data_IF_920364070606
#
_entry.id   IF_920364070606
#
_cell.length_a   1.000
_cell.length_b   1.000
_cell.length_c   1.000
_cell.angle_alpha   90.00
_cell.angle_beta   90.00
_cell.angle_gamma   90.00
#
_symmetry.space_group_name_H-M   'P 1'
#
loop_
_entity.id
_entity.type
_entity.pdbx_description
1 polymer ?
#
# COMPACT_ATOMS: atom_id res chain seq x y z
N UNK A 1 -9.44 13.97 -12.94
CA UNK A 1 -9.01 12.85 -11.46
C UNK A 1 -7.54 12.87 -11.01
N UNK A 2 -7.23 13.60 -10.14
CA UNK A 2 -5.81 13.13 -9.88
C UNK A 2 -5.94 12.71 -8.08
N UNK A 3 -5.36 11.46 -7.64
CA UNK A 3 -5.06 10.58 -6.18
C UNK A 3 -3.59 10.56 -5.87
N UNK A 4 -3.35 10.56 -4.83
CA UNK A 4 -1.82 10.07 -4.41
C UNK A 4 -1.88 8.64 -3.73
N UNK A 5 -0.99 7.71 -4.19
CA UNK A 5 -0.55 6.38 -3.83
C UNK A 5 0.25 6.60 -2.72
N UNK A 6 -0.21 5.82 -1.58
CA UNK A 6 1.53 6.12 -0.59
C UNK A 6 1.28 4.48 -0.18
N UNK A 7 2.69 4.31 -0.18
CA UNK A 7 2.93 2.98 -0.51
C UNK A 7 4.28 2.50 0.77
N UNK A 8 3.65 2.02 1.71
CA UNK A 8 4.90 1.64 2.56
C UNK A 8 5.35 -0.09 2.71
N UNK A 9 6.70 -0.61 2.24
CA UNK A 9 7.56 -1.70 1.93
C UNK A 9 7.68 -2.15 3.46
N UNK A 10 7.71 -2.73 4.02
CA UNK A 10 8.03 -3.82 4.99
C UNK A 10 7.98 -4.82 5.33
N UNK A 11 9.04 -5.60 5.41
CA UNK A 11 9.62 -6.75 5.30
C UNK A 11 9.08 -8.17 5.60
N UNK A 12 7.34 -7.85 6.22
CA UNK A 12 6.52 -8.51 6.69
C UNK A 12 5.32 -8.16 6.15
N UNK A 13 5.22 -7.38 5.42
CA UNK A 13 4.21 -6.87 4.88
C UNK A 13 4.21 -5.82 4.01
N UNK A 14 3.21 -5.29 3.15
CA UNK A 14 3.22 -4.46 1.98
C UNK A 14 1.73 -3.42 2.60
N UNK A 15 2.02 -1.74 2.33
CA UNK A 15 0.61 -1.51 3.29
C UNK A 15 0.59 -0.06 1.94
N UNK A 16 -0.67 -0.12 1.04
CA UNK A 16 -0.70 0.97 0.42
C UNK A 16 -2.37 1.67 0.36
N UNK A 17 -2.18 2.85 0.43
CA UNK A 17 -3.19 3.78 0.88
C UNK A 17 -3.44 4.51 -0.65
N UNK A 18 -4.84 4.89 -0.65
CA UNK A 18 -5.13 5.71 -1.57
C UNK A 18 -5.68 7.20 -1.21
N UNK A 19 -5.19 8.20 -1.60
CA UNK A 19 -5.65 9.67 -0.69
C UNK A 19 -6.25 10.45 -1.80
N UNK A 20 -7.17 11.40 -1.62
CA UNK A 20 -7.44 12.34 -2.17
C UNK A 20 -6.74 13.73 -2.17
N UNK A 21 -7.29 14.59 -2.93
CA UNK A 21 -6.37 16.07 -2.95
C UNK A 21 -6.49 16.83 -1.54
N UNK A 22 -7.19 16.70 -0.78
CA UNK A 22 -7.82 16.78 0.05
C UNK A 22 -6.72 16.13 1.72
N UNK A 23 -6.15 15.18 1.14
CA UNK A 23 -5.63 14.13 2.06
C UNK A 23 -6.19 12.99 2.70
N UNK A 24 -7.57 12.68 2.60
CA UNK A 24 -8.54 12.12 2.80
C UNK A 24 -8.25 10.25 2.10
N UNK A 25 -8.08 10.02 3.06
CA UNK A 25 -7.83 8.48 2.72
C UNK A 25 -9.50 8.11 2.30
N UNK A 26 -9.71 6.97 1.06
CA UNK A 26 -10.33 6.65 0.19
C UNK A 26 -10.55 5.58 -0.08
N UNK A 27 -8.82 4.75 0.31
CA UNK A 27 -9.13 3.06 0.15
C UNK A 27 -8.05 3.23 0.96
N UNK A 28 -7.66 1.74 0.72
CA UNK A 28 -6.63 1.12 1.79
C UNK A 28 -6.65 -0.57 1.35
N UNK A 29 -5.39 -0.69 1.54
CA UNK A 29 -4.79 -2.48 1.16
C UNK A 29 -3.60 -3.04 1.48
N UNK A 30 -3.73 -3.97 2.51
CA UNK A 30 -2.72 -4.40 3.34
C UNK A 30 -2.59 -5.59 2.85
N UNK A 31 -1.09 -6.15 3.06
CA UNK A 31 -0.57 -7.36 2.80
C UNK A 31 0.52 -8.18 2.93
N UNK A 32 0.44 -9.39 3.41
CA UNK A 32 1.29 -10.05 4.29
C UNK A 32 2.49 -10.74 3.12
N UNK A 33 3.41 -10.09 3.43
CA UNK A 33 4.98 -10.41 2.88
C UNK A 33 4.95 -12.00 2.95
N UNK A 34 4.82 -12.96 2.15
CA UNK A 34 4.46 -14.19 1.79
C UNK A 34 6.60 -14.31 1.23
N UNK A 35 7.18 -14.80 1.96
CA UNK A 35 8.47 -15.02 0.59
C UNK A 35 8.30 -16.07 0.02
N UNK A 36 8.28 -15.69 -1.45
CA UNK A 36 7.97 -16.55 -2.23
C UNK A 36 9.56 -16.81 -2.03
N UNK A 37 10.10 -17.97 -2.11
CA UNK A 37 11.27 -18.90 -1.58
C UNK A 37 11.12 -19.04 -3.51
N UNK A 38 12.14 -18.51 -4.16
CA UNK A 38 12.64 -18.89 -5.19
C UNK A 38 13.65 -19.99 -5.41
N UNK A 39 13.65 -21.43 -5.57
CA UNK A 39 14.48 -21.96 -5.47
C UNK A 39 15.82 -21.71 -6.41
#
# INVERSE_FOLDING_TARGET
MTYLIGTDLGTTSTKSVLYDHQGHVIASATLATHSIMIP
#
